data_IF_717787675136
#
_entry.id   IF_717787675136
#
_cell.length_a   1.000
_cell.length_b   1.000
_cell.length_c   1.000
_cell.angle_alpha   90.00
_cell.angle_beta   90.00
_cell.angle_gamma   90.00
#
_symmetry.space_group_name_H-M   'P 1'
#
loop_
_entity.id
_entity.type
_entity.pdbx_description
1 polymer ?
#
# COMPACT_ATOMS: atom_id res chain seq x y z
N UNK A 1 -9.45 27.29 3.80
CA UNK A 1 -8.62 26.05 4.12
C UNK A 1 -9.81 25.11 2.87
N UNK A 2 -10.16 24.92 1.39
CA UNK A 2 -10.96 24.16 1.02
C UNK A 2 -10.17 22.76 1.27
N UNK A 3 -11.27 22.01 2.22
CA UNK A 3 -10.74 20.67 2.43
C UNK A 3 -11.07 19.77 0.90
N UNK A 4 -9.80 19.45 0.28
CA UNK A 4 -9.84 18.79 -0.59
C UNK A 4 -9.67 17.39 -0.68
N UNK A 5 -11.02 17.00 -1.03
CA UNK A 5 -11.80 15.41 -0.58
C UNK A 5 -11.17 14.56 -1.64
N UNK A 6 -10.68 15.38 -3.03
CA UNK A 6 -10.14 14.88 -4.36
C UNK A 6 -8.99 13.88 -3.47
N UNK A 7 -7.87 14.59 -2.85
CA UNK A 7 -6.47 14.14 -1.93
C UNK A 7 -6.76 13.51 -1.07
N UNK A 8 -7.77 13.26 -0.58
CA UNK A 8 -7.94 12.03 0.36
C UNK A 8 -8.62 11.03 -0.14
N UNK A 9 -9.53 11.12 -1.19
CA UNK A 9 -9.77 9.90 -1.93
C UNK A 9 -8.44 9.70 -2.61
N UNK A 10 -8.03 10.08 -3.63
CA UNK A 10 -6.77 9.48 -4.20
C UNK A 10 -5.73 8.68 -3.13
N UNK A 11 -5.29 9.39 -1.78
CA UNK A 11 -4.44 8.76 -0.77
C UNK A 11 -5.32 7.40 -0.49
N UNK A 12 -6.44 7.13 -0.14
CA UNK A 12 -7.41 6.18 0.19
C UNK A 12 -6.99 4.93 -1.40
N UNK A 13 -7.40 5.47 -2.45
CA UNK A 13 -6.86 4.75 -4.00
C UNK A 13 -5.64 4.22 -3.91
N UNK A 14 -4.45 4.94 -3.39
CA UNK A 14 -2.99 4.90 -3.41
C UNK A 14 -2.86 3.62 -2.07
N UNK A 15 -3.60 3.87 -1.12
CA UNK A 15 -3.39 2.98 -0.10
C UNK A 15 -3.58 1.52 -0.77
N UNK A 16 -4.81 0.96 -0.92
CA UNK A 16 -5.37 0.27 -1.48
C UNK A 16 -4.85 -0.47 -2.78
N UNK A 17 -3.99 0.09 -3.51
CA UNK A 17 -2.95 -0.39 -4.26
C UNK A 17 -1.78 -1.25 -3.64
N UNK A 18 -0.93 -0.35 -2.60
CA UNK A 18 -0.05 -0.70 -1.95
C UNK A 18 -0.45 -1.93 -0.95
N UNK A 19 -1.30 -2.31 -0.27
CA UNK A 19 -1.85 -3.53 0.07
C UNK A 19 -2.21 -4.16 -0.70
N UNK A 20 -2.98 -4.40 -1.97
CA UNK A 20 -2.99 -4.64 -3.01
C UNK A 20 -1.81 -5.74 -3.30
N UNK A 21 -0.54 -4.66 -3.91
CA UNK A 21 0.13 -5.09 -4.11
C UNK A 21 1.38 -6.01 -3.35
N UNK A 22 0.93 -5.57 -2.07
CA UNK A 22 1.53 -6.52 -0.90
C UNK A 22 1.29 -7.54 -0.76
N UNK A 23 -0.43 -7.74 -0.75
CA UNK A 23 -1.27 -9.16 -0.60
C UNK A 23 -0.95 -10.04 -2.08
N UNK A 24 -0.12 -9.33 -3.37
CA UNK A 24 -0.04 -9.91 -4.39
C UNK A 24 0.91 -10.55 -4.67
N UNK A 25 2.23 -9.77 -4.00
CA UNK A 25 3.53 -10.12 -3.50
C UNK A 25 3.46 -11.28 -2.55
N UNK A 26 2.94 -11.19 -1.61
CA UNK A 26 2.93 -12.37 -0.44
C UNK A 26 2.27 -13.24 -0.53
N UNK A 27 1.23 -13.67 -0.90
CA UNK A 27 0.14 -14.06 -0.80
C UNK A 27 -0.29 -15.12 -2.29
N UNK A 28 0.33 -14.18 -3.58
CA UNK A 28 -0.21 -14.94 -5.18
C UNK A 28 0.90 -15.46 -5.24
N UNK A 29 0.74 -16.68 -6.59
CA UNK A 29 1.49 -17.13 -7.26
C UNK A 29 2.10 -16.53 -8.73
N UNK A 30 1.46 -14.97 -8.94
CA UNK A 30 1.50 -14.18 -9.82
C UNK A 30 2.58 -13.88 -10.14
N UNK A 31 3.47 -14.01 -9.19
CA UNK A 31 4.81 -13.28 -9.63
C UNK A 31 6.32 -14.46 -8.81
N UNK A 32 5.62 -15.71 -8.87
CA UNK A 32 6.62 -16.40 -8.64
C UNK A 32 8.06 -16.81 -9.34
N UNK A 33 7.20 -16.91 -10.94
CA UNK A 33 8.34 -17.32 -11.70
C UNK A 33 9.34 -15.93 -12.66
N UNK A 34 8.46 -15.16 -12.15
CA UNK A 34 9.04 -13.35 -12.66
C UNK A 34 10.35 -13.16 -11.27
N UNK A 35 10.00 -13.26 -10.42
CA UNK A 35 10.88 -12.68 -9.37
C UNK A 35 11.73 -13.79 -8.17
N UNK A 36 12.81 -13.63 -7.69
CA UNK A 36 13.14 -14.63 -6.72
C UNK A 36 12.64 -14.12 -5.61
N UNK A 37 11.91 -15.42 -4.82
CA UNK A 37 11.79 -15.74 -3.44
C UNK A 37 12.48 -14.14 -2.70
N UNK A 38 13.44 -13.88 -2.35
CA UNK A 38 13.97 -12.45 -1.42
C UNK A 38 13.32 -11.32 -1.65
N UNK A 39 13.62 -11.23 -3.53
CA UNK A 39 13.17 -9.53 -3.73
C UNK A 39 11.60 -10.29 -4.00
N UNK A 40 10.58 -11.05 -4.19
CA UNK A 40 9.66 -10.83 -3.89
C UNK A 40 8.95 -10.66 -2.07
N UNK A 41 9.30 -11.33 -1.55
CA UNK A 41 8.86 -11.25 0.16
C UNK A 41 9.48 -9.93 0.34
N UNK A 42 10.77 -9.47 0.37
CA UNK A 42 11.21 -8.22 0.97
C UNK A 42 10.34 -7.13 -0.16
N UNK A 43 9.99 -6.84 -1.14
CA UNK A 43 8.94 -5.90 -2.04
C UNK A 43 7.40 -5.80 -1.18
N UNK A 44 7.31 -7.28 -1.32
CA UNK A 44 6.21 -7.64 -0.83
C UNK A 44 5.84 -7.34 1.33
N UNK A 45 6.81 -6.98 2.09
CA UNK A 45 7.13 -6.74 3.23
C UNK A 45 7.20 -4.91 3.27
N UNK A 46 7.69 -4.51 2.32
CA UNK A 46 8.27 -3.07 2.19
C UNK A 46 6.90 -2.29 1.74
N UNK A 47 6.00 -2.76 0.66
CA UNK A 47 4.59 -2.59 0.07
C UNK A 47 4.20 -2.92 1.38
N UNK A 48 3.62 -3.54 2.32
CA UNK A 48 3.14 -3.83 3.42
C UNK A 48 3.38 -2.93 4.94
N UNK A 49 4.38 -2.59 5.13
CA UNK A 49 4.99 -1.71 5.87
C UNK A 49 4.15 -0.25 6.04
N UNK A 50 4.85 -0.22 4.83
CA UNK A 50 4.49 1.51 3.51
C UNK A 50 2.95 1.93 3.82
N UNK A 51 2.57 0.81 3.30
CA UNK A 51 0.87 1.03 3.60
C UNK A 51 0.34 0.71 4.78
N UNK A 52 0.54 0.03 5.80
CA UNK A 52 0.02 0.57 6.81
C UNK A 52 0.45 1.65 7.93
N UNK A 53 2.00 2.23 7.80
CA UNK A 53 2.42 3.43 7.80
C UNK A 53 1.89 4.85 7.47
N UNK A 54 1.00 4.59 5.88
CA UNK A 54 0.47 5.69 5.35
C UNK A 54 -0.70 5.79 5.71
N UNK A 55 -1.28 4.45 5.77
CA UNK A 55 -2.97 4.12 6.22
C UNK A 55 -3.20 5.49 7.90
N UNK A 56 -2.32 4.65 8.69
CA UNK A 56 -2.19 5.91 9.57
C UNK A 56 -1.96 7.20 9.61
N UNK A 57 -1.12 7.76 9.13
CA UNK A 57 -1.01 8.62 8.40
C UNK A 57 -2.33 9.66 7.67
N UNK A 58 -2.67 8.91 7.23
CA UNK A 58 -3.88 9.22 6.63
C UNK A 58 -5.44 9.44 7.43
N UNK A 59 -5.27 8.43 8.77
CA UNK A 59 -6.16 8.83 9.44
C UNK A 59 -5.95 9.98 10.25
N UNK A 60 -4.52 9.72 10.72
CA UNK A 60 -4.26 10.75 11.55
C UNK A 60 -5.04 12.70 10.85
N UNK A 61 -4.07 12.63 9.45
CA UNK A 61 -4.56 13.80 8.48
C UNK A 61 -6.37 13.68 8.11
N UNK A 62 -7.03 12.93 8.37
CA UNK A 62 -8.26 13.16 7.83
C UNK A 62 -9.54 13.06 9.36
N UNK A 63 -9.09 13.12 10.35
CA UNK A 63 -9.43 13.21 11.59
C UNK A 63 -9.58 14.80 12.42
N UNK A 64 -8.63 15.69 11.86
CA UNK A 64 -8.44 16.70 12.29
C UNK A 64 -8.73 18.08 11.04
#
# INVERSE_FOLDING_TARGET
>A
MGRNKGLYVFGLLMLLIYWGMAFLLLGSSLFVEQLTPAVRYGMGIVFFGYGCFRAYRQLKRGVY
#
